data_IF_557602878365
#
_entry.id   IF_557602878365
#
_cell.length_a   1.000
_cell.length_b   1.000
_cell.length_c   1.000
_cell.angle_alpha   90.00
_cell.angle_beta   90.00
_cell.angle_gamma   90.00
#
_symmetry.space_group_name_H-M   'P 1'
#
loop_
_entity.id
_entity.type
_entity.pdbx_description
1 polymer ?
#
# COMPACT_ATOMS: atom_id res chain seq x y z
N UNK A 1 6.52 62.86 26.11
CA UNK A 1 7.45 62.10 26.68
C UNK A 1 6.72 60.89 27.11
N UNK A 2 7.93 60.02 26.76
CA UNK A 2 7.42 58.65 27.28
C UNK A 2 6.33 57.96 26.29
N UNK A 3 6.81 57.36 25.49
CA UNK A 3 6.26 55.78 25.24
C UNK A 3 6.16 55.10 25.89
N UNK A 4 5.03 54.43 26.06
CA UNK A 4 4.46 52.78 26.82
C UNK A 4 3.51 51.90 26.38
N UNK A 5 4.31 51.65 25.06
CA UNK A 5 4.29 50.03 24.45
C UNK A 5 4.65 48.69 25.60
N UNK A 6 3.57 48.39 26.04
CA UNK A 6 3.35 47.08 26.45
C UNK A 6 2.50 45.98 25.83
N UNK A 7 2.98 45.19 24.91
CA UNK A 7 2.25 43.84 24.90
C UNK A 7 1.12 43.66 25.29
N UNK A 8 0.42 42.96 24.12
CA UNK A 8 -0.51 41.99 24.19
C UNK A 8 -0.01 40.64 24.23
N UNK A 9 0.06 39.97 25.08
CA UNK A 9 0.66 38.52 25.19
C UNK A 9 -0.78 37.39 25.01
N UNK A 10 -1.12 37.33 23.20
CA UNK A 10 -1.88 36.41 22.98
C UNK A 10 -1.48 34.86 23.48
N UNK A 11 -1.59 34.44 24.63
CA UNK A 11 -1.36 33.23 24.91
C UNK A 11 -1.89 31.89 23.75
N UNK A 12 -1.59 32.12 22.40
CA UNK A 12 -1.94 31.16 21.98
C UNK A 12 -1.77 29.89 22.70
N UNK A 13 -3.14 29.44 23.65
CA UNK A 13 -2.82 28.35 24.17
C UNK A 13 -2.47 27.00 23.07
N UNK A 14 -1.23 26.57 23.78
CA UNK A 14 -1.47 25.05 23.30
C UNK A 14 -2.71 23.81 23.67
N UNK A 15 -3.81 23.43 22.85
CA UNK A 15 -4.64 23.20 22.52
C UNK A 15 -3.96 21.46 23.46
N UNK A 16 -3.55 21.39 24.64
CA UNK A 16 -3.33 20.04 25.16
C UNK A 16 -4.38 18.97 24.57
N UNK A 17 -3.73 18.09 23.43
CA UNK A 17 -5.14 17.59 22.87
C UNK A 17 -5.68 16.34 23.44
N UNK A 18 -6.77 16.80 24.63
CA UNK A 18 -7.85 15.97 25.36
C UNK A 18 -7.67 14.35 24.51
N UNK A 19 -7.85 13.48 25.07
CA UNK A 19 -8.36 12.34 24.49
C UNK A 19 -10.08 12.78 24.06
N UNK A 20 -10.53 11.83 22.49
CA UNK A 20 -11.34 11.94 22.14
C UNK A 20 -12.21 11.52 22.61
N UNK A 21 -12.18 10.28 23.20
CA UNK A 21 -13.54 9.73 24.34
C UNK A 21 -12.90 10.28 25.54
N UNK A 22 -13.69 11.02 26.25
CA UNK A 22 -13.50 11.59 27.60
C UNK A 22 -13.21 10.79 28.60
N UNK A 23 -13.67 9.18 28.16
CA UNK A 23 -13.49 8.26 29.66
C UNK A 23 -11.91 7.66 29.78
N UNK A 24 -11.26 8.12 28.53
CA UNK A 24 -10.20 7.37 27.90
C UNK A 24 -9.15 8.55 28.93
N UNK A 25 -8.03 7.81 29.59
CA UNK A 25 -6.68 8.26 30.13
C UNK A 25 -5.83 8.85 29.23
N UNK A 26 -5.15 10.36 29.19
CA UNK A 26 -4.70 10.53 28.77
C UNK A 26 -2.99 10.62 29.31
N UNK A 27 -1.96 10.08 28.95
CA UNK A 27 -0.85 9.83 30.01
C UNK A 27 0.28 10.24 28.46
N UNK A 28 1.22 11.63 29.26
CA UNK A 28 2.31 12.19 28.23
C UNK A 28 1.62 12.35 26.70
N UNK A 29 0.83 12.57 26.54
CA UNK A 29 -0.36 13.11 25.26
C UNK A 29 -0.59 11.53 24.31
N UNK A 30 -0.50 10.76 25.06
CA UNK A 30 -1.10 9.12 24.96
C UNK A 30 -2.21 8.92 25.33
N UNK A 31 -3.31 8.67 24.42
CA UNK A 31 -4.70 8.18 24.90
C UNK A 31 -4.75 6.70 25.10
N UNK A 32 -5.44 6.45 26.58
CA UNK A 32 -5.83 4.80 26.95
C UNK A 32 -6.57 4.79 27.05
N UNK A 33 -6.88 3.26 26.52
CA UNK A 33 -8.67 3.01 26.90
C UNK A 33 -8.50 1.63 27.64
N UNK A 34 -9.49 1.36 28.25
CA UNK A 34 -9.53 0.37 29.63
C UNK A 34 -10.53 -0.34 29.14
N UNK A 35 -10.24 -1.64 28.91
CA UNK A 35 -11.57 -2.78 28.03
C UNK A 35 -11.89 -3.74 29.06
N UNK A 36 -13.00 -3.41 29.64
CA UNK A 36 -13.32 -4.34 30.65
C UNK A 36 -13.53 -5.91 30.62
N UNK A 37 -13.34 -6.61 29.34
CA UNK A 37 -13.60 -7.53 28.73
C UNK A 37 -12.51 -8.02 28.72
N UNK A 38 -12.48 -9.65 29.41
CA UNK A 38 -11.05 -11.08 29.28
C UNK A 38 -10.88 -11.57 28.12
N UNK A 39 -9.80 -10.85 27.14
CA UNK A 39 -9.77 -11.85 25.65
C UNK A 39 -8.46 -12.59 25.51
N UNK A 40 -8.13 -13.19 24.85
CA UNK A 40 -6.71 -13.66 24.28
C UNK A 40 -5.71 -12.78 24.14
N UNK A 41 -4.70 -12.76 24.20
CA UNK A 41 -4.04 -12.04 23.37
C UNK A 41 -3.94 -11.32 22.34
N UNK A 42 -4.34 -12.13 21.23
CA UNK A 42 -4.32 -12.37 19.40
C UNK A 42 -6.28 -11.18 19.73
N UNK A 43 -7.09 -11.61 20.62
CA UNK A 43 -8.39 -11.42 19.98
C UNK A 43 -8.21 -10.00 20.93
N UNK A 44 -7.62 -9.36 21.80
CA UNK A 44 -7.36 -8.56 22.60
C UNK A 44 -6.99 -7.12 21.62
N UNK A 45 -5.69 -7.69 20.47
CA UNK A 45 -4.97 -7.19 19.74
C UNK A 45 -5.92 -6.56 18.68
N UNK A 46 -6.63 -7.46 18.33
CA UNK A 46 -7.96 -7.36 17.06
C UNK A 46 -8.46 -6.20 17.57
N UNK A 47 -9.20 -6.14 18.89
CA UNK A 47 -10.42 -5.18 19.65
C UNK A 47 -10.11 -4.18 19.23
N UNK A 48 -8.50 -3.78 20.07
CA UNK A 48 -7.93 -2.23 19.53
C UNK A 48 -7.69 -1.88 18.26
N UNK A 49 -7.14 -2.71 17.52
CA UNK A 49 -6.88 -2.56 15.75
C UNK A 49 -8.40 -1.98 15.42
N UNK A 50 -9.82 -2.59 15.66
CA UNK A 50 -10.70 -2.91 14.69
C UNK A 50 -12.26 -2.30 15.23
N UNK A 51 -12.25 -2.22 17.17
CA UNK A 51 -13.64 -2.04 17.38
C UNK A 51 -13.19 -0.55 18.55
N UNK A 52 -12.00 -0.12 18.55
CA UNK A 52 -11.76 0.84 19.25
C UNK A 52 -12.66 1.98 18.32
N UNK A 53 -13.43 3.49 18.91
CA UNK A 53 -14.10 3.95 17.98
C UNK A 53 -13.17 5.42 17.61
N UNK A 54 -11.78 5.50 18.23
CA UNK A 54 -11.78 6.92 17.92
C UNK A 54 -10.65 6.67 17.61
N UNK A 55 -10.21 5.47 16.12
CA UNK A 55 -9.64 5.93 15.13
C UNK A 55 -8.09 4.54 14.84
N UNK A 56 -7.24 4.60 14.31
CA UNK A 56 -5.91 3.66 14.54
C UNK A 56 -5.35 3.79 16.35
N UNK A 57 -5.76 2.45 16.45
CA UNK A 57 -5.36 2.00 18.34
C UNK A 57 -5.06 0.47 18.58
N UNK A 58 -3.83 0.62 19.27
CA UNK A 58 -3.05 -0.28 19.26
C UNK A 58 -3.07 -1.00 21.15
N UNK A 59 -2.34 -2.27 21.34
CA UNK A 59 -2.58 -2.93 22.52
C UNK A 59 -1.59 -1.61 22.99
N UNK A 60 -1.64 -1.45 24.53
CA UNK A 60 -1.08 -0.51 25.19
C UNK A 60 0.43 -0.33 25.24
N UNK A 61 1.36 0.05 24.54
CA UNK A 61 2.82 0.99 24.27
C UNK A 61 3.13 1.38 25.58
N UNK A 62 4.12 0.72 26.87
CA UNK A 62 4.72 1.48 27.75
C UNK A 62 5.75 2.04 27.76
N UNK A 63 6.16 2.82 26.55
CA UNK A 63 7.31 3.65 26.36
C UNK A 63 8.55 4.15 27.57
N UNK A 64 7.75 4.14 28.99
CA UNK A 64 8.44 4.78 30.27
C UNK A 64 7.63 4.19 31.47
N UNK A 65 8.41 4.58 32.28
CA UNK A 65 7.93 4.45 33.82
C UNK A 65 6.61 5.35 34.23
N UNK A 66 6.39 6.30 33.69
CA UNK A 66 5.74 6.96 34.31
C UNK A 66 4.24 6.68 33.47
N UNK A 67 4.15 6.11 32.67
CA UNK A 67 3.74 5.43 31.33
C UNK A 67 3.02 4.46 32.15
N UNK A 68 4.35 3.44 32.60
CA UNK A 68 3.76 1.93 33.15
C UNK A 68 3.16 2.05 34.70
N UNK A 69 3.42 2.89 35.83
CA UNK A 69 3.08 3.29 36.93
C UNK A 69 1.32 4.10 36.95
N UNK A 70 1.33 4.86 35.60
CA UNK A 70 -0.04 5.36 35.76
C UNK A 70 -1.25 4.18 34.86
N UNK A 71 -0.60 3.32 33.66
CA UNK A 71 -1.13 2.35 33.88
C UNK A 71 -2.03 0.98 34.58
N UNK A 72 -1.11 1.09 35.71
CA UNK A 72 -1.27 -0.07 36.67
C UNK A 72 -2.14 0.33 37.71
N UNK A 73 -2.28 1.95 37.67
CA UNK A 73 -3.55 2.03 38.99
C UNK A 73 -4.74 2.80 38.07
N UNK A 74 -4.66 3.25 36.84
CA UNK A 74 -6.07 3.49 36.19
C UNK A 74 -6.46 1.92 35.96
N UNK A 75 -5.78 0.81 35.94
CA UNK A 75 -5.85 -0.63 35.80
C UNK A 75 -6.86 -0.77 36.64
N UNK A 76 -5.98 -0.62 38.14
CA UNK A 76 -7.14 -0.85 39.00
C UNK A 76 -8.06 -0.45 39.62
N UNK A 77 -8.03 0.90 39.38
CA UNK A 77 -9.85 1.37 39.07
C UNK A 77 -10.63 1.01 38.06
N UNK A 78 -10.30 0.77 36.62
CA UNK A 78 -11.09 -0.16 35.85
C UNK A 78 -11.40 -1.27 36.24
N UNK A 79 -10.92 -2.49 36.46
CA UNK A 79 -10.64 -3.93 36.33
C UNK A 79 -11.12 -4.04 37.59
N UNK A 80 -10.89 -3.10 38.67
CA UNK A 80 -11.47 -4.18 40.03
C UNK A 80 -10.20 -4.21 40.65
N UNK A 81 -10.76 -4.46 41.87
CA UNK A 81 -9.62 -5.18 43.11
C UNK A 81 -9.18 -6.76 42.95
N UNK A 82 -9.85 -7.60 42.69
CA UNK A 82 -9.61 -8.92 41.75
C UNK A 82 -8.74 -8.99 40.29
N UNK A 83 -8.37 -7.86 39.35
CA UNK A 83 -8.10 -8.21 38.61
C UNK A 83 -6.29 -7.98 39.33
N UNK A 84 -5.65 -9.31 38.95
CA UNK A 84 -4.43 -9.14 39.23
C UNK A 84 -3.29 -8.71 37.83
N UNK A 85 -3.91 -9.06 36.83
CA UNK A 85 -3.07 -8.55 35.55
C UNK A 85 -3.93 -8.13 34.12
N UNK A 86 -3.07 -7.49 33.39
CA UNK A 86 -4.14 -7.06 31.78
C UNK A 86 -2.83 -7.09 30.54
N UNK A 87 -2.96 -7.02 29.51
CA UNK A 87 -2.33 -7.17 28.50
C UNK A 87 -1.56 -6.22 28.20
N UNK A 88 -0.65 -5.74 27.81
CA UNK A 88 0.32 -4.70 26.97
C UNK A 88 0.42 -4.95 26.05
N UNK A 89 0.65 -4.24 25.07
CA UNK A 89 1.20 -4.28 23.30
C UNK A 89 2.42 -4.97 23.20
N UNK A 90 2.95 -5.65 24.28
CA UNK A 90 4.69 -6.13 24.07
C UNK A 90 4.23 -7.46 23.39
N UNK A 91 4.93 -8.31 22.67
CA UNK A 91 5.08 -9.13 22.52
C UNK A 91 6.30 -9.62 21.87
N UNK A 92 6.76 -10.86 21.83
CA UNK A 92 8.04 -11.69 21.09
C UNK A 92 7.88 -12.62 20.35
N UNK A 93 8.87 -12.30 19.36
CA UNK A 93 9.01 -13.48 18.44
C UNK A 93 9.50 -14.65 18.26
N UNK A 94 8.68 -15.66 18.56
CA UNK A 94 8.98 -17.00 19.03
C UNK A 94 10.15 -17.38 18.44
N UNK A 95 10.65 -17.26 17.45
CA UNK A 95 12.05 -17.61 16.35
C UNK A 95 13.11 -16.85 16.74
N UNK A 96 13.22 -15.61 16.62
CA UNK A 96 14.18 -14.59 17.02
C UNK A 96 14.37 -13.87 18.39
N UNK A 97 13.57 -14.27 19.22
CA UNK A 97 12.99 -14.06 20.58
C UNK A 97 13.06 -12.28 20.62
N UNK A 98 12.98 -11.69 19.55
CA UNK A 98 12.88 -10.21 19.22
C UNK A 98 11.74 -9.70 20.39
N UNK A 99 11.76 -8.70 20.88
CA UNK A 99 10.73 -7.78 21.36
C UNK A 99 10.18 -6.89 20.19
N UNK A 100 8.66 -6.78 20.58
CA UNK A 100 7.91 -6.11 19.53
C UNK A 100 6.50 -5.29 19.89
N UNK A 101 6.76 -3.88 20.30
CA UNK A 101 5.66 -3.26 20.46
C UNK A 101 4.32 -3.66 19.22
N UNK A 102 3.47 -3.74 19.61
CA UNK A 102 1.92 -3.80 18.73
C UNK A 102 1.79 -2.52 17.93
N UNK A 103 2.10 -0.99 18.26
CA UNK A 103 1.90 -0.28 17.00
C UNK A 103 3.60 0.42 16.50
N UNK A 104 4.45 -1.08 16.57
CA UNK A 104 6.11 -0.96 15.66
C UNK A 104 6.82 0.30 16.61
N UNK A 105 6.60 0.87 17.47
CA UNK A 105 7.37 1.46 18.20
C UNK A 105 8.64 0.76 18.86
N UNK A 106 10.06 1.42 18.52
CA UNK A 106 11.10 0.62 19.22
C UNK A 106 10.91 0.40 20.78
N UNK A 107 11.45 -0.57 21.38
CA UNK A 107 11.42 -0.91 22.73
C UNK A 107 12.56 -0.66 23.73
N UNK A 108 12.38 0.95 24.14
CA UNK A 108 13.08 1.73 24.69
C UNK A 108 13.57 1.66 26.13
N UNK A 109 12.20 0.98 26.86
CA UNK A 109 12.07 0.97 28.16
C UNK A 109 11.36 -0.10 28.87
N UNK A 110 11.98 -1.00 29.39
CA UNK A 110 11.34 -2.42 29.86
C UNK A 110 11.50 -2.37 31.27
N UNK A 111 10.22 -3.36 32.15
CA UNK A 111 9.91 -3.81 33.32
C UNK A 111 9.21 -5.14 33.52
N UNK A 112 10.69 -5.95 33.19
CA UNK A 112 10.20 -7.54 33.19
C UNK A 112 9.83 -7.57 34.88
N UNK A 113 9.26 -8.63 35.11
CA UNK A 113 8.80 -9.35 36.24
C UNK A 113 9.93 -10.41 36.22
N UNK A 114 9.40 -11.87 37.24
CA UNK A 114 10.08 -13.06 37.50
C UNK A 114 9.55 -14.11 36.19
N UNK A 115 8.57 -14.00 35.95
CA UNK A 115 8.48 -14.77 34.84
C UNK A 115 7.81 -14.57 33.32
N UNK A 116 8.97 -14.69 33.00
CA UNK A 116 8.94 -13.85 31.20
C UNK A 116 9.47 -14.86 30.14
N UNK A 117 8.61 -16.16 30.32
CA UNK A 117 8.90 -17.43 29.64
C UNK A 117 8.40 -17.55 28.22
N UNK A 118 7.10 -16.79 28.33
CA UNK A 118 6.20 -17.09 26.84
C UNK A 118 6.35 -15.76 26.20
N UNK A 119 5.23 -15.95 25.19
CA UNK A 119 5.51 -14.61 24.07
C UNK A 119 4.40 -13.54 24.04
N UNK A 120 3.39 -13.59 25.35
CA UNK A 120 3.05 -12.06 25.54
C UNK A 120 2.57 -11.73 26.73
N UNK A 121 3.23 -10.52 26.53
CA UNK A 121 3.30 -9.69 28.21
C UNK A 121 1.55 -9.55 28.92
N UNK A 122 1.74 -9.63 29.91
CA UNK A 122 0.63 -8.54 30.82
C UNK A 122 1.81 -7.89 31.85
N UNK A 123 1.30 -6.51 31.69
CA UNK A 123 1.45 -5.83 33.19
C UNK A 123 0.62 -6.43 34.40
N UNK A 124 1.51 -6.77 35.52
CA UNK A 124 1.05 -6.94 36.91
C UNK A 124 0.56 -5.50 37.41
N UNK A 125 -0.89 -5.63 37.75
CA UNK A 125 -1.12 -4.42 38.88
C UNK A 125 -0.66 -3.88 39.96
N UNK A 126 0.06 -4.99 40.71
CA UNK A 126 0.35 -4.98 41.95
C UNK A 126 1.53 -4.39 42.24
N UNK A 127 2.42 -4.60 41.20
CA UNK A 127 3.41 -3.74 41.04
C UNK A 127 4.21 -3.54 40.11
N UNK A 128 3.33 -3.15 39.08
CA UNK A 128 3.53 -2.95 37.79
C UNK A 128 4.58 -3.78 36.73
N UNK A 129 5.07 -4.70 37.25
CA UNK A 129 6.30 -6.15 36.33
C UNK A 129 5.03 -6.28 35.20
N UNK A 130 6.49 -6.70 34.19
CA UNK A 130 5.68 -7.78 32.92
C UNK A 130 6.10 -8.90 33.21
N UNK A 131 4.84 -9.80 33.06
CA UNK A 131 5.30 -11.29 33.23
C UNK A 131 4.60 -11.68 31.95
N UNK A 132 4.41 -13.04 31.69
CA UNK A 132 3.61 -13.65 30.43
C UNK A 132 3.00 -14.89 30.85
N UNK A 133 2.17 -14.98 31.19
CA UNK A 133 1.17 -15.92 32.07
C UNK A 133 0.50 -16.96 31.42
N UNK A 134 0.86 -16.91 29.68
CA UNK A 134 0.18 -18.02 28.59
C UNK A 134 0.13 -17.78 27.82
N UNK A 135 0.41 -18.18 26.45
CA UNK A 135 -0.47 -17.77 25.32
C UNK A 135 -2.05 -18.13 25.25
N UNK A 136 -2.54 -19.17 25.93
CA UNK A 136 -3.62 -19.17 26.23
C UNK A 136 -4.94 -18.48 26.69
N UNK A 137 -4.20 -17.56 27.87
CA UNK A 137 -4.48 -16.77 28.99
C UNK A 137 -5.69 -15.92 28.18
N UNK A 138 -6.52 -15.41 29.38
CA UNK A 138 -7.69 -14.33 29.06
C UNK A 138 -7.53 -13.39 29.72
N UNK A 139 -6.81 -12.08 29.60
CA UNK A 139 -6.77 -11.12 30.51
C UNK A 139 -7.55 -9.69 30.13
N UNK A 140 -8.13 -8.91 31.19
CA UNK A 140 -8.70 -7.00 30.65
C UNK A 140 -7.28 -7.01 29.99
N UNK A 141 -7.41 -5.89 29.10
CA UNK A 141 -6.25 -4.92 28.37
C UNK A 141 -6.47 -3.66 28.27
N UNK A 142 -5.60 -2.98 27.99
CA UNK A 142 -5.72 -1.32 27.66
C UNK A 142 -5.13 -1.42 26.22
N UNK A 143 -5.81 -0.49 25.66
CA UNK A 143 -5.42 0.23 24.23
C UNK A 143 -4.95 1.54 24.48
N UNK A 144 -3.74 1.92 23.31
CA UNK A 144 -3.07 2.98 23.26
C UNK A 144 -3.50 4.15 21.85
N UNK A 145 -3.72 5.06 21.74
CA UNK A 145 -3.49 5.56 20.72
C UNK A 145 -3.18 7.50 20.17
N UNK A 146 -2.60 7.83 19.36
CA UNK A 146 -2.46 8.91 19.84
C UNK A 146 -3.72 10.26 18.89
N UNK A 147 -4.01 11.05 20.51
CA UNK A 147 -5.58 12.06 19.86
C UNK A 147 -5.26 12.97 19.10
N UNK A 148 -3.94 13.42 18.27
CA UNK A 148 -3.87 13.82 17.16
C UNK A 148 -4.01 13.21 15.84
N UNK A 149 -4.73 11.67 15.75
CA UNK A 149 -4.63 11.33 14.87
C UNK A 149 -6.39 11.24 14.77
N UNK A 150 -7.12 12.10 14.17
CA UNK A 150 -8.44 12.34 13.75
C UNK A 150 -9.10 10.33 13.54
N UNK A 151 -9.85 10.52 14.30
CA UNK A 151 -10.30 9.10 13.07
C UNK A 151 -10.85 9.18 12.01
N UNK A 152 -9.86 8.35 11.08
CA UNK A 152 -10.86 7.97 9.88
C UNK A 152 -11.48 6.70 9.91
N UNK A 153 -12.83 6.47 9.38
CA UNK A 153 -13.25 5.33 9.76
C UNK A 153 -12.32 4.42 9.07
N UNK A 154 -12.16 3.00 9.48
CA UNK A 154 -11.88 2.01 8.95
C UNK A 154 -12.80 1.22 8.48
N UNK A 155 -13.35 1.76 7.24
CA UNK A 155 -14.38 0.82 7.26
C UNK A 155 -14.00 -0.23 6.42
N UNK A 156 -13.96 -1.53 7.57
CA UNK A 156 -14.29 -2.94 6.87
C UNK A 156 -15.58 -2.77 6.27
N UNK A 157 -15.06 -2.69 5.25
CA UNK A 157 -16.01 -2.67 3.85
C UNK A 157 -16.11 -4.35 3.53
N UNK A 158 -17.47 -4.34 4.62
CA UNK A 158 -18.01 -5.98 3.83
C UNK A 158 -18.29 -5.57 2.42
N UNK A 159 -18.89 -6.54 1.47
CA UNK A 159 -18.68 -6.23 0.09
C UNK A 159 -20.28 -6.13 0.28
N UNK A 160 -20.40 -4.75 -0.43
CA UNK A 160 -22.17 -4.87 -0.53
C UNK A 160 -21.83 -4.91 -2.38
N UNK A 161 -22.83 -5.70 -2.41
CA UNK A 161 -23.30 -6.40 -4.00
C UNK A 161 -23.81 -5.14 -4.41
N UNK A 162 -23.52 -4.36 -5.04
CA UNK A 162 -24.17 -3.21 -5.71
C UNK A 162 -24.34 -3.62 -7.32
N UNK A 163 -25.43 -3.60 -7.33
CA UNK A 163 -25.78 -4.11 -8.94
C UNK A 163 -24.96 -3.47 -10.30
N UNK A 164 -25.13 -4.16 -10.90
CA UNK A 164 -23.53 -3.13 -11.55
C UNK A 164 -24.20 -2.59 -13.29
N UNK A 165 -25.12 -1.78 -13.27
CA UNK A 165 -25.57 -1.08 -14.40
C UNK A 165 -25.02 0.31 -14.14
N UNK A 166 -24.54 1.02 -13.17
CA UNK A 166 -24.65 2.05 -13.19
C UNK A 166 -23.74 3.20 -12.77
N UNK A 167 -22.11 2.84 -12.41
CA UNK A 167 -21.67 3.57 -11.96
C UNK A 167 -21.20 4.36 -12.45
N UNK A 168 -21.73 5.95 -12.60
CA UNK A 168 -21.59 7.39 -12.47
C UNK A 168 -19.95 7.79 -11.85
N UNK A 169 -18.87 7.57 -12.23
CA UNK A 169 -17.75 7.95 -11.50
C UNK A 169 -17.49 9.59 -11.38
N UNK A 170 -17.34 10.51 -10.89
CA UNK A 170 -17.22 11.48 -10.96
C UNK A 170 -15.97 12.20 -11.77
N UNK A 171 -15.60 12.85 -12.31
CA UNK A 171 -14.24 13.42 -13.29
C UNK A 171 -13.73 13.95 -11.50
N UNK A 172 -12.16 14.15 -11.77
CA UNK A 172 -11.56 14.56 -10.19
C UNK A 172 -11.64 14.57 -8.87
N UNK A 173 -12.89 13.07 -8.33
CA UNK A 173 -13.02 13.05 -6.57
C UNK A 173 -11.80 12.29 -6.29
N UNK A 174 -12.33 12.67 -5.19
CA UNK A 174 -10.60 11.95 -4.46
C UNK A 174 -10.46 10.28 -4.73
N UNK A 175 -9.35 10.35 -4.95
CA UNK A 175 -9.16 8.97 -5.38
C UNK A 175 -8.60 8.03 -4.25
N UNK A 176 -8.50 6.66 -4.18
CA UNK A 176 -7.86 5.82 -3.45
C UNK A 176 -6.58 4.97 -3.95
N UNK A 177 -5.59 4.78 -3.42
CA UNK A 177 -4.62 4.32 -3.83
C UNK A 177 -4.73 2.51 -3.18
N UNK A 178 -4.88 1.32 -4.05
CA UNK A 178 -4.57 0.58 -3.19
C UNK A 178 -3.16 -0.26 -3.26
N UNK A 179 -2.42 -0.21 -2.24
CA UNK A 179 -0.87 -0.72 -2.04
C UNK A 179 -1.35 -2.32 -1.52
N UNK A 180 -1.47 -3.41 -2.64
CA UNK A 180 -1.67 -4.99 -2.02
C UNK A 180 -0.22 -5.68 -2.05
N UNK A 181 0.44 -6.66 -1.28
CA UNK A 181 0.93 -6.95 -1.49
C UNK A 181 1.27 -8.18 -0.90
N UNK A 182 2.02 -9.21 -1.66
CA UNK A 182 2.15 -10.54 -1.41
C UNK A 182 2.80 -11.34 0.16
N UNK A 183 2.13 -11.97 1.01
CA UNK A 183 2.38 -12.49 1.83
C UNK A 183 3.91 -13.20 1.84
N UNK A 184 4.31 -13.72 0.44
CA UNK A 184 5.48 -14.22 0.39
C UNK A 184 6.76 -13.44 -0.15
N UNK A 185 6.69 -12.52 0.30
CA UNK A 185 7.74 -11.20 0.16
C UNK A 185 8.74 -11.01 1.34
N UNK A 186 9.88 -10.80 1.32
CA UNK A 186 10.51 -10.51 2.09
C UNK A 186 9.84 -8.87 3.12
N UNK A 187 9.87 -9.20 4.18
CA UNK A 187 8.78 -7.67 5.04
C UNK A 187 9.74 -6.82 4.52
N UNK A 188 10.83 -6.48 4.55
CA UNK A 188 11.74 -5.47 4.35
C UNK A 188 11.54 -4.86 3.15
N UNK A 189 11.19 -6.39 2.21
CA UNK A 189 10.98 -5.48 0.50
C UNK A 189 9.65 -4.63 0.53
N UNK A 190 8.45 -4.92 1.72
CA UNK A 190 7.39 -4.36 1.26
C UNK A 190 7.49 -2.92 2.20
N UNK A 191 8.02 -2.71 3.27
CA UNK A 191 8.33 -1.89 3.93
C UNK A 191 9.12 -0.36 3.33
N UNK A 192 10.37 -0.98 2.59
CA UNK A 192 11.14 -0.07 1.82
C UNK A 192 10.25 0.29 0.43
N UNK A 193 9.50 -0.69 -0.15
CA UNK A 193 8.83 -0.51 -1.28
C UNK A 193 7.42 0.89 -1.15
N UNK A 194 6.79 0.39 -0.12
CA UNK A 194 5.53 1.75 0.08
C UNK A 194 6.42 2.81 1.02
N UNK A 195 7.23 2.90 1.27
CA UNK A 195 8.74 4.23 2.20
C UNK A 195 8.63 4.96 0.64
N UNK A 196 9.06 4.28 -0.18
CA UNK A 196 9.65 4.77 -1.51
C UNK A 196 8.44 5.07 -2.48
N UNK A 197 6.99 4.64 -2.26
CA UNK A 197 5.90 5.30 -3.06
C UNK A 197 5.77 6.28 -3.37
N UNK A 198 6.18 7.57 -2.97
CA UNK A 198 5.80 8.74 -2.57
C UNK A 198 4.36 8.85 -2.37
N UNK A 199 3.13 7.99 -2.01
CA UNK A 199 2.21 8.37 -1.18
C UNK A 199 2.53 9.51 -0.13
N UNK A 200 3.36 9.61 0.53
CA UNK A 200 3.38 10.41 1.64
C UNK A 200 3.33 11.70 0.90
N UNK A 201 3.36 12.05 0.16
CA UNK A 201 3.43 13.51 -0.61
C UNK A 201 1.98 13.28 -1.73
N UNK A 202 1.06 12.60 -1.17
CA UNK A 202 -0.37 12.70 -2.52
C UNK A 202 -1.63 12.61 -1.74
N UNK A 203 -2.33 13.60 -2.25
CA UNK A 203 -3.73 13.98 -1.78
C UNK A 203 -4.51 12.67 -1.88
N UNK A 204 -4.17 11.56 -1.21
CA UNK A 204 -5.04 10.56 -1.73
C UNK A 204 -5.58 9.59 -0.41
N UNK A 205 -6.78 8.63 -0.92
CA UNK A 205 -7.16 7.26 0.48
C UNK A 205 -6.04 6.27 0.06
N UNK A 206 -5.37 5.78 1.33
CA UNK A 206 -4.30 4.70 0.42
C UNK A 206 -4.96 2.98 1.26
N UNK A 207 -5.54 2.16 0.77
CA UNK A 207 -6.05 1.21 0.93
C UNK A 207 -5.16 0.38 1.30
N UNK A 208 -4.77 -0.53 1.81
CA UNK A 208 -3.79 -1.77 2.09
C UNK A 208 -4.09 -2.78 2.20
N UNK A 209 -3.48 -3.73 1.55
CA UNK A 209 -4.00 -5.25 1.22
C UNK A 209 -2.83 -5.98 1.47
N UNK A 210 -2.92 -7.43 2.26
CA UNK A 210 -1.91 -8.16 2.37
C UNK A 210 -2.53 -9.92 1.82
N UNK A 211 -1.99 -10.49 0.83
CA UNK A 211 -2.47 -11.00 -0.06
C UNK A 211 -1.64 -12.32 -0.23
N UNK A 212 -2.07 -13.94 -0.52
CA UNK A 212 -1.49 -15.13 -0.38
C UNK A 212 -1.16 -15.49 0.80
N UNK A 213 -2.13 -15.54 1.60
CA UNK A 213 -2.84 -16.11 2.85
C UNK A 213 -3.78 -16.84 2.95
N UNK A 214 -3.33 -18.13 3.98
CA UNK A 214 -4.82 -19.34 3.69
C UNK A 214 -6.14 -18.56 4.19
N UNK A 215 -5.91 -17.71 4.75
CA UNK A 215 -7.11 -16.97 5.00
C UNK A 215 -7.07 -15.37 4.60
N UNK A 216 -8.32 -15.26 3.47
CA UNK A 216 -8.34 -13.86 3.09
C UNK A 216 -8.19 -12.95 4.40
N UNK A 217 -7.36 -11.87 4.02
CA UNK A 217 -7.34 -10.72 5.17
C UNK A 217 -8.21 -9.62 4.53
N UNK A 218 -8.86 -8.53 5.56
CA UNK A 218 -9.32 -7.16 5.12
C UNK A 218 -8.70 -6.33 4.37
N UNK A 219 -9.14 -5.56 3.81
CA UNK A 219 -8.40 -4.24 3.13
C UNK A 219 -8.88 -3.00 4.78
N UNK A 220 -7.78 -2.22 4.92
CA UNK A 220 -7.53 -1.36 5.68
C UNK A 220 -7.31 0.02 4.58
N UNK A 221 -8.08 1.15 5.24
CA UNK A 221 -7.90 2.63 4.46
C UNK A 221 -7.55 3.74 5.23
N UNK A 222 -6.83 4.47 5.00
CA UNK A 222 -6.45 5.59 5.74
C UNK A 222 -6.14 6.82 4.84
N UNK A 223 -6.36 7.58 5.44
CA UNK A 223 -6.78 9.22 4.82
C UNK A 223 -5.40 10.18 5.38
N UNK A 224 -4.25 9.37 6.10
CA UNK A 224 -3.13 9.91 6.85
C UNK A 224 -1.96 8.83 6.29
N UNK A 225 -1.00 9.27 5.66
CA UNK A 225 0.28 8.46 5.13
C UNK A 225 0.95 7.51 6.71
N UNK A 226 1.36 8.00 7.39
CA UNK A 226 1.61 7.44 9.10
C UNK A 226 0.87 6.53 9.64
N UNK A 227 -0.34 6.55 9.45
CA UNK A 227 -1.30 5.90 10.37
C UNK A 227 -1.29 4.70 8.82
N UNK A 228 -1.19 4.63 7.54
CA UNK A 228 -1.04 3.52 6.51
C UNK A 228 0.42 2.61 6.89
N UNK A 229 1.50 3.82 7.31
CA UNK A 229 2.75 2.77 7.72
C UNK A 229 2.68 2.50 9.18
N UNK A 230 2.38 2.77 9.63
CA UNK A 230 2.64 2.31 11.31
C UNK A 230 1.45 1.29 10.86
N UNK A 231 0.37 1.22 10.49
CA UNK A 231 -0.40 0.19 10.18
C UNK A 231 0.67 -1.30 9.43
N UNK A 232 1.14 -0.67 8.08
CA UNK A 232 2.02 -1.87 6.95
C UNK A 232 3.05 -2.08 8.28
N UNK A 233 3.75 -1.58 8.90
CA UNK A 233 4.56 -1.97 9.55
C UNK A 233 4.97 -2.81 11.09
N UNK A 234 3.74 -3.08 11.08
CA UNK A 234 2.73 -3.98 11.96
C UNK A 234 1.95 -5.21 11.65
N UNK A 235 1.67 -5.13 9.78
CA UNK A 235 1.22 -6.33 9.28
C UNK A 235 2.09 -6.99 7.90
N UNK A 236 3.28 -7.00 8.33
CA UNK A 236 4.08 -7.28 7.38
C UNK A 236 3.80 -8.67 7.05
N UNK A 237 4.90 -8.98 5.44
CA UNK A 237 4.66 -10.68 5.30
C UNK A 237 5.13 -11.56 6.42
N UNK A 238 4.51 -12.47 6.73
CA UNK A 238 4.12 -13.58 7.61
C UNK A 238 4.15 -14.70 7.34
N UNK A 239 5.11 -15.49 7.34
CA UNK A 239 5.40 -16.87 6.47
C UNK A 239 4.45 -17.72 7.05
N UNK A 240 4.37 -17.68 8.42
CA UNK A 240 3.13 -18.44 8.59
C UNK A 240 1.71 -18.57 8.53
N UNK A 241 1.76 -17.74 8.05
CA UNK A 241 -0.20 -17.46 7.47
C UNK A 241 -0.01 -17.65 5.82
N UNK A 242 1.07 -17.60 4.78
CA UNK A 242 1.16 -18.12 3.59
C UNK A 242 0.60 -19.36 3.30
N UNK A 243 0.17 -20.10 2.25
CA UNK A 243 -0.05 -21.55 1.82
C UNK A 243 0.92 -22.20 2.24
N UNK A 244 2.26 -22.49 2.38
CA UNK A 244 2.86 -23.31 2.75
C UNK A 244 3.43 -23.74 1.91
N UNK A 245 3.31 -23.90 0.23
CA UNK A 245 3.54 -24.48 -1.25
C UNK A 245 3.30 -23.76 -2.27
N UNK A 246 3.97 -24.01 -3.12
CA UNK A 246 3.87 -23.22 -4.60
C UNK A 246 3.12 -23.86 -5.67
N UNK A 247 2.57 -24.82 -5.45
CA UNK A 247 1.07 -25.31 -6.38
C UNK A 247 0.37 -24.34 -5.99
N UNK A 248 -0.34 -23.65 -5.40
CA UNK A 248 -1.40 -23.04 -4.90
C UNK A 248 -0.94 -21.69 -5.44
N UNK A 249 -1.71 -21.30 -6.48
CA UNK A 249 -1.88 -19.45 -7.00
C UNK A 249 -2.40 -18.95 -6.26
N UNK A 250 -2.03 -17.34 -7.12
CA UNK A 250 -2.31 -16.26 -6.01
C UNK A 250 -3.93 -16.21 -6.00
N UNK A 251 -4.00 -15.82 -5.02
CA UNK A 251 -5.41 -14.76 -4.60
C UNK A 251 -5.82 -13.36 -5.24
N UNK A 252 -4.69 -12.60 -5.79
CA UNK A 252 -4.73 -11.41 -6.32
C UNK A 252 -5.99 -11.00 -6.77
N UNK A 253 -6.35 -11.60 -8.36
CA UNK A 253 -7.67 -11.11 -8.50
C UNK A 253 -8.80 -11.06 -7.54
N UNK A 254 -9.06 -11.86 -6.29
CA UNK A 254 -10.06 -11.55 -5.73
C UNK A 254 -9.76 -10.35 -4.74
N UNK A 255 -8.80 -10.10 -4.19
CA UNK A 255 -8.28 -8.77 -3.90
C UNK A 255 -8.91 -7.54 -4.57
N UNK A 256 -8.09 -7.34 -6.00
CA UNK A 256 -9.00 -6.77 -7.00
C UNK A 256 -10.07 -6.46 -7.17
N UNK A 257 -11.11 -7.42 -7.31
CA UNK A 257 -11.93 -8.01 -7.36
C UNK A 257 -12.96 -6.99 -5.97
N UNK A 258 -12.84 -7.42 -4.67
CA UNK A 258 -13.32 -7.06 -3.65
C UNK A 258 -12.95 -5.45 -3.72
N UNK A 259 -11.78 -5.35 -4.12
CA UNK A 259 -11.41 -3.74 -4.07
C UNK A 259 -12.68 -2.85 -4.88
N UNK A 260 -12.44 -3.28 -6.15
CA UNK A 260 -13.57 -2.49 -7.21
C UNK A 260 -15.40 -3.51 -6.68
N UNK A 261 -15.68 -3.29 -5.46
CA UNK A 261 -16.60 -3.25 -5.41
C UNK A 261 -17.61 -2.22 -4.61
N UNK A 262 -16.93 -1.14 -4.51
CA UNK A 262 -17.10 -0.13 -3.46
C UNK A 262 -17.79 0.90 -4.44
N UNK A 263 -18.06 2.32 -4.76
CA UNK A 263 -18.15 3.44 -5.00
C UNK A 263 -16.93 4.45 -4.47
N UNK A 264 -16.21 4.07 -3.55
CA UNK A 264 -14.59 4.52 -3.38
C UNK A 264 -13.69 4.23 -4.37
N UNK A 265 -14.10 3.40 -5.32
CA UNK A 265 -13.24 2.78 -6.31
C UNK A 265 -13.40 3.33 -7.34
N UNK A 266 -13.60 4.68 -7.56
CA UNK A 266 -13.95 5.50 -8.65
C UNK A 266 -12.85 5.48 -9.19
N UNK A 267 -12.07 5.85 -10.12
CA UNK A 267 -10.74 6.43 -10.67
C UNK A 267 -9.71 6.05 -10.06
N UNK A 268 -10.01 5.01 -9.11
CA UNK A 268 -8.41 4.37 -8.09
C UNK A 268 -7.64 3.95 -9.19
N UNK A 269 -6.33 3.65 -8.61
CA UNK A 269 -5.35 3.25 -8.81
C UNK A 269 -4.74 1.82 -7.94
N UNK A 270 -4.65 0.44 -8.54
CA UNK A 270 -4.25 -0.52 -7.80
C UNK A 270 -2.18 -0.76 -8.34
N UNK A 271 -1.75 -1.09 -7.17
CA UNK A 271 -0.57 -1.29 -7.13
C UNK A 271 -0.67 -2.90 -6.21
N UNK A 272 0.06 -3.38 -6.87
CA UNK A 272 0.11 -5.06 -6.75
C UNK A 272 1.97 -5.39 -6.45
N UNK A 273 2.24 -5.68 -5.37
CA UNK A 273 3.74 -6.37 -5.39
C UNK A 273 3.66 -7.95 -5.16
N UNK A 274 3.51 -8.45 -6.51
CA UNK A 274 3.41 -10.12 -6.56
C UNK A 274 4.54 -10.81 -6.67
N UNK A 275 4.58 -11.36 -5.52
CA UNK A 275 5.70 -12.23 -5.47
C UNK A 275 5.26 -13.79 -6.08
N UNK A 276 3.66 -13.98 -5.80
CA UNK A 276 3.04 -15.26 -6.07
C UNK A 276 2.18 -15.01 -7.45
N UNK A 277 2.19 -16.25 -8.79
CA UNK A 277 1.34 -15.61 -9.84
C UNK A 277 -0.24 -16.69 -9.83
N UNK A 278 -1.28 -16.15 -10.23
CA UNK A 278 -2.21 -17.02 -10.56
C UNK A 278 -2.49 -18.03 -11.57
N UNK A 279 -3.12 -18.69 -11.25
CA UNK A 279 -3.46 -20.29 -11.88
C UNK A 279 -4.34 -20.44 -13.03
N UNK A 280 -5.12 -19.46 -12.55
CA UNK A 280 -6.17 -19.29 -13.61
C UNK A 280 -5.79 -18.24 -14.69
N UNK A 281 -6.57 -18.32 -16.15
CA UNK A 281 -6.01 -17.49 -17.13
C UNK A 281 -7.28 -16.71 -17.31
N UNK A 282 -8.35 -16.94 -16.63
CA UNK A 282 -9.83 -16.09 -16.76
C UNK A 282 -9.76 -14.66 -15.88
N UNK A 283 -9.58 -13.66 -16.70
CA UNK A 283 -9.37 -12.40 -15.77
C UNK A 283 -10.76 -11.44 -16.65
N UNK A 284 -11.42 -12.02 -17.15
CA UNK A 284 -13.00 -11.34 -17.69
C UNK A 284 -13.63 -10.86 -16.86
N UNK A 285 -13.89 -11.19 -15.81
CA UNK A 285 -14.64 -10.47 -14.75
C UNK A 285 -14.07 -9.36 -13.77
N UNK A 286 -13.08 -9.52 -13.72
CA UNK A 286 -11.98 -8.85 -12.91
C UNK A 286 -11.69 -7.49 -14.33
N UNK A 287 -11.81 -7.38 -14.91
CA UNK A 287 -11.32 -6.29 -16.74
C UNK A 287 -12.41 -5.72 -16.43
N UNK A 288 -13.39 -6.40 -16.36
CA UNK A 288 -15.14 -5.92 -16.33
C UNK A 288 -15.11 -4.96 -14.98
N UNK A 289 -14.66 -5.64 -13.99
CA UNK A 289 -15.22 -4.86 -12.72
C UNK A 289 -14.48 -3.40 -12.63
N UNK A 290 -13.24 -3.47 -12.94
CA UNK A 290 -11.89 -2.17 -13.04
C UNK A 290 -12.31 -1.10 -13.94
N UNK A 291 -12.81 -1.60 -15.11
CA UNK A 291 -13.51 -1.16 -15.76
C UNK A 291 -14.47 -0.37 -15.64
N UNK A 292 -15.49 -0.70 -15.38
CA UNK A 292 -17.26 -0.19 -14.71
C UNK A 292 -16.38 1.42 -13.38
N UNK A 293 -15.63 0.82 -12.93
CA UNK A 293 -15.35 2.00 -12.04
C UNK A 293 -13.84 2.61 -12.12
N UNK A 294 -13.51 3.03 -14.08
CA UNK A 294 -12.63 3.72 -14.47
C UNK A 294 -11.15 3.51 -13.56
N UNK A 295 -11.12 2.26 -13.15
CA UNK A 295 -9.85 1.96 -12.14
C UNK A 295 -8.89 1.66 -13.19
N UNK A 296 -7.33 1.49 -12.32
CA UNK A 296 -6.25 0.73 -13.20
C UNK A 296 -5.52 0.09 -12.21
N UNK A 297 -4.83 -1.16 -13.24
CA UNK A 297 -4.15 -2.19 -11.86
C UNK A 297 -2.85 -1.80 -12.25
N UNK A 298 -1.56 -2.13 -11.59
CA UNK A 298 -0.18 -1.99 -11.89
C UNK A 298 0.62 -3.01 -11.15
N UNK A 299 1.71 -3.50 -11.84
CA UNK A 299 2.08 -4.39 -11.40
C UNK A 299 3.60 -4.31 -11.09
N UNK A 300 4.48 -4.79 -9.92
CA UNK A 300 5.73 -5.46 -9.61
C UNK A 300 5.34 -6.80 -9.56
N UNK A 301 5.92 -7.00 -10.50
CA UNK A 301 6.55 -9.03 -10.25
C UNK A 301 7.23 -9.05 -9.95
N UNK A 302 7.78 -10.63 -9.42
CA UNK A 302 8.63 -11.22 -9.13
C UNK A 302 9.26 -11.76 -10.25
N UNK A 303 10.70 -11.78 -10.49
CA UNK A 303 10.75 -12.78 -11.59
C UNK A 303 11.37 -14.12 -10.98
N UNK A 304 11.60 -14.30 -9.60
CA UNK A 304 11.56 -15.33 -9.12
C UNK A 304 10.46 -15.75 -8.79
N UNK A 305 9.21 -15.92 -9.18
CA UNK A 305 8.07 -16.30 -8.29
C UNK A 305 8.00 -17.42 -7.05
N UNK A 306 7.28 -17.14 -6.36
CA UNK A 306 7.22 -18.50 -4.89
C UNK A 306 6.35 -19.72 -5.45
N UNK A 307 5.02 -19.23 -6.07
CA UNK A 307 4.60 -20.30 -7.00
C UNK A 307 3.33 -19.79 -7.48
N UNK A 308 2.61 -20.87 -8.17
CA UNK A 308 1.66 -20.43 -9.36
C UNK A 308 2.57 -20.33 -10.83
N UNK A 309 1.42 -20.71 -12.00
CA UNK A 309 1.69 -20.60 -13.25
C UNK A 309 1.82 -19.96 -14.39
N UNK A 310 0.62 -18.52 -13.71
CA UNK A 310 0.21 -17.89 -15.11
C UNK A 310 0.68 -16.32 -14.56
N UNK A 311 1.98 -15.85 -14.89
CA UNK A 311 2.51 -14.57 -14.83
C UNK A 311 2.01 -13.75 -16.16
N UNK A 312 1.51 -13.68 -17.15
CA UNK A 312 0.83 -13.46 -18.28
C UNK A 312 -0.45 -13.15 -17.75
N UNK A 313 -1.09 -13.68 -17.29
CA UNK A 313 -2.50 -13.04 -17.05
C UNK A 313 -2.81 -11.98 -16.14
N UNK A 314 -1.52 -11.49 -15.35
CA UNK A 314 -1.19 -10.06 -14.71
C UNK A 314 -0.63 -9.14 -15.36
N UNK A 315 0.10 -8.99 -16.76
CA UNK A 315 0.08 -8.44 -17.72
C UNK A 315 -0.80 -8.19 -18.90
N UNK A 316 -1.72 -9.24 -18.87
CA UNK A 316 -2.86 -9.30 -19.99
C UNK A 316 -4.08 -8.33 -19.18
N UNK A 317 -4.20 -8.26 -17.46
CA UNK A 317 -4.83 -7.40 -16.89
C UNK A 317 -4.11 -5.43 -16.83
N UNK A 318 -2.65 -5.55 -16.38
CA UNK A 318 -2.84 -4.31 -16.35
C UNK A 318 -2.58 -3.86 -18.04
N UNK A 319 -2.64 -4.24 -19.01
CA UNK A 319 -2.59 -4.03 -20.85
C UNK A 319 -4.04 -3.48 -20.66
N UNK A 320 -5.63 -4.24 -20.14
CA UNK A 320 -6.81 -3.92 -20.40
C UNK A 320 -6.81 -3.45 -19.66
N UNK A 321 -6.01 -2.74 -19.18
CA UNK A 321 -6.73 -1.33 -17.60
C UNK A 321 -5.92 -0.64 -17.77
N UNK A 322 -4.76 0.11 -18.79
CA UNK A 322 -4.01 0.88 -18.90
C UNK A 322 -3.00 1.36 -18.23
N UNK A 323 -2.62 -0.05 -16.91
CA UNK A 323 -1.57 -0.19 -16.31
C UNK A 323 -0.38 -0.35 -16.75
N UNK A 324 0.64 -0.57 -15.78
CA UNK A 324 1.75 -1.10 -16.72
C UNK A 324 2.23 -2.26 -15.49
N UNK A 325 3.20 -3.42 -16.51
CA UNK A 325 3.28 -4.64 -15.38
C UNK A 325 5.04 -4.70 -15.88
N UNK A 326 5.55 -4.47 -14.78
CA UNK A 326 6.84 -4.71 -14.81
C UNK A 326 7.61 -5.70 -14.02
N UNK A 327 8.37 -6.63 -14.53
CA UNK A 327 9.34 -8.12 -13.60
C UNK A 327 9.78 -7.70 -13.43
N UNK A 328 10.90 -7.61 -11.97
CA UNK A 328 12.34 -6.96 -11.63
C UNK A 328 12.56 -8.06 -10.20
N UNK A 329 13.96 -7.94 -9.72
CA UNK A 329 14.34 -8.97 -8.80
C UNK A 329 13.71 -7.87 -7.38
N UNK A 330 12.78 -8.71 -6.84
CA UNK A 330 12.17 -8.20 -5.23
C UNK A 330 13.22 -7.21 -4.42
N UNK A 331 14.29 -7.39 -4.54
CA UNK A 331 15.32 -6.38 -3.72
C UNK A 331 15.27 -4.70 -4.39
N UNK A 332 14.64 -4.51 -6.09
CA UNK A 332 14.85 -3.55 -6.62
C UNK A 332 13.41 -2.96 -6.57
N UNK A 333 12.69 -3.60 -6.33
CA UNK A 333 10.99 -2.82 -5.96
C UNK A 333 11.20 -1.63 -5.62
N UNK A 334 11.77 -1.05 -4.48
CA UNK A 334 11.71 0.23 -3.87
C UNK A 334 12.71 1.14 -4.83
N UNK A 335 13.22 0.78 -5.77
CA UNK A 335 13.41 1.76 -6.78
C UNK A 335 12.25 1.91 -7.99
N UNK A 336 11.79 0.62 -8.51
CA UNK A 336 11.21 0.51 -9.37
C UNK A 336 9.37 1.08 -8.97
N UNK A 337 9.27 0.87 -8.09
CA UNK A 337 7.87 1.53 -7.51
C UNK A 337 7.41 3.45 -7.46
N UNK A 338 8.91 3.92 -7.71
CA UNK A 338 9.26 5.68 -8.15
C UNK A 338 9.01 5.56 -9.67
N UNK A 339 9.28 4.71 -9.95
CA UNK A 339 8.64 4.62 -11.59
C UNK A 339 7.24 4.04 -12.02
N UNK A 340 6.43 3.51 -10.98
CA UNK A 340 5.13 2.96 -11.27
C UNK A 340 4.27 4.63 -11.01
N UNK A 341 2.73 4.49 -11.83
CA UNK A 341 2.28 5.70 -11.97
C UNK A 341 1.20 5.90 -10.56
N UNK A 342 1.97 6.36 -9.30
CA UNK A 342 1.63 6.69 -8.17
C UNK A 342 1.26 8.01 -7.88
N UNK A 343 2.67 8.87 -8.32
CA UNK A 343 2.52 10.27 -8.28
C UNK A 343 1.66 10.45 -9.88
N UNK A 344 2.14 10.80 -10.87
CA UNK A 344 1.41 10.85 -12.03
C UNK A 344 0.64 9.85 -12.13
N UNK A 345 -0.85 9.51 -12.09
CA UNK A 345 -1.71 8.54 -11.99
C UNK A 345 -2.02 8.78 -12.57
N UNK A 346 -2.78 9.77 -14.10
CA UNK A 346 -3.67 10.35 -14.96
C UNK A 346 -3.45 9.69 -15.69
N UNK A 347 -3.56 8.78 -16.56
CA UNK A 347 -3.11 8.22 -18.07
C UNK A 347 -4.18 9.10 -19.22
N UNK A 348 -3.15 9.57 -19.80
CA UNK A 348 -3.31 10.47 -21.09
C UNK A 348 -3.16 9.73 -22.51
N UNK A 349 -2.52 8.55 -22.33
CA UNK A 349 -2.26 7.52 -23.37
C UNK A 349 -1.77 6.21 -23.28
N UNK A 350 -2.18 5.32 -23.60
CA UNK A 350 -1.97 3.62 -23.85
C UNK A 350 -1.97 2.99 -24.89
N UNK A 351 -1.42 2.16 -25.36
CA UNK A 351 -1.45 1.27 -26.44
C UNK A 351 -0.51 0.01 -26.01
N UNK A 352 -0.95 -0.87 -26.85
CA UNK A 352 -0.37 -2.36 -27.29
C UNK A 352 -0.46 -2.51 -28.36
N UNK A 353 0.78 -2.02 -29.09
CA UNK A 353 1.37 -2.96 -30.25
C UNK A 353 2.14 -4.10 -30.05
N UNK A 354 1.20 -4.70 -31.38
CA UNK A 354 2.33 -6.08 -31.62
C UNK A 354 3.54 -6.21 -32.48
N UNK A 355 4.68 -6.39 -32.29
CA UNK A 355 5.77 -6.40 -32.84
C UNK A 355 6.40 -7.60 -32.82
N UNK A 356 7.31 -7.60 -33.75
CA UNK A 356 7.92 -9.43 -34.79
C UNK A 356 9.14 -8.51 -35.20
N UNK A 357 10.32 -9.15 -34.87
CA UNK A 357 11.39 -9.14 -35.59
C UNK A 357 12.03 -7.68 -35.33
N UNK A 358 12.25 -7.09 -36.87
CA UNK A 358 12.66 -5.49 -37.00
C UNK A 358 11.14 -5.14 -37.76
N UNK A 359 10.83 -3.86 -37.16
CA UNK A 359 10.27 -3.08 -38.04
C UNK A 359 9.77 -1.73 -37.37
N UNK A 360 9.05 -0.91 -38.17
CA UNK A 360 8.61 0.39 -37.34
C UNK A 360 6.88 0.49 -36.95
N UNK A 361 6.29 0.79 -36.71
CA UNK A 361 4.65 1.29 -36.87
C UNK A 361 4.42 2.26 -36.50
N UNK A 362 3.29 2.68 -37.17
CA UNK A 362 2.81 4.06 -36.26
C UNK A 362 1.15 4.32 -35.73
N UNK A 363 1.31 4.67 -34.40
CA UNK A 363 0.47 4.22 -33.34
C UNK A 363 -0.58 5.16 -33.39
N UNK A 364 -1.29 5.00 -32.35
CA UNK A 364 -2.71 5.85 -32.64
C UNK A 364 -2.01 7.35 -31.98
N UNK A 365 -2.82 8.51 -32.17
CA UNK A 365 -1.78 10.11 -32.08
C UNK A 365 -2.21 10.01 -30.45
N UNK A 366 -1.10 10.58 -29.90
CA UNK A 366 -1.09 11.33 -28.02
C UNK A 366 -1.75 12.57 -28.53
N UNK A 367 -3.08 12.87 -27.34
CA UNK A 367 -3.34 13.95 -27.72
C UNK A 367 -2.80 14.72 -25.91
N UNK A 368 -2.47 15.27 -25.61
CA UNK A 368 -1.95 15.69 -24.80
C UNK A 368 -2.85 17.25 -24.14
N UNK A 369 -2.83 17.28 -22.80
CA UNK A 369 -4.26 18.27 -22.30
C UNK A 369 -3.89 19.66 -22.01
N UNK A 370 -2.56 19.53 -21.54
CA UNK A 370 -1.86 20.60 -21.06
C UNK A 370 -0.03 20.69 -21.14
N UNK A 371 0.55 21.68 -21.16
CA UNK A 371 1.71 21.56 -20.48
C UNK A 371 2.38 21.37 -19.06
N UNK A 372 3.06 19.82 -19.37
CA UNK A 372 3.35 18.90 -17.53
C UNK A 372 4.73 18.43 -18.21
N UNK A 373 5.45 18.10 -17.04
CA UNK A 373 6.07 17.22 -16.36
C UNK A 373 5.50 15.87 -16.72
N UNK A 374 5.45 14.45 -17.80
CA UNK A 374 4.70 13.08 -17.86
C UNK A 374 5.76 12.25 -17.18
N UNK A 375 5.00 11.08 -16.86
CA UNK A 375 5.58 10.02 -16.20
C UNK A 375 5.35 9.13 -17.70
N UNK A 376 6.62 8.67 -18.41
CA UNK A 376 6.66 7.63 -19.61
C UNK A 376 6.66 6.48 -19.14
N UNK A 377 6.25 5.33 -19.83
CA UNK A 377 7.13 4.35 -18.94
C UNK A 377 6.45 3.01 -20.32
N UNK A 378 7.24 2.51 -20.58
CA UNK A 378 7.09 1.04 -21.96
C UNK A 378 7.60 -0.41 -21.08
N UNK A 379 6.77 -1.19 -21.19
CA UNK A 379 6.87 -2.63 -21.12
C UNK A 379 7.26 -3.60 -22.42
N UNK A 380 8.78 -3.63 -22.82
CA UNK A 380 9.18 -4.17 -24.18
C UNK A 380 8.19 -5.28 -24.31
N UNK A 381 7.98 -6.37 -23.68
CA UNK A 381 7.33 -7.43 -23.45
C UNK A 381 6.77 -8.14 -22.00
N UNK A 382 5.90 -9.19 -22.02
CA UNK A 382 5.36 -9.58 -21.51
C UNK A 382 6.42 -10.92 -20.08
N UNK A 383 7.34 -10.66 -20.57
CA UNK A 383 8.53 -11.56 -19.87
C UNK A 383 9.45 -11.23 -19.53
N UNK A 384 10.67 -12.27 -18.82
CA UNK A 384 11.62 -11.79 -19.00
C UNK A 384 12.48 -13.22 -18.97
N UNK A 385 13.94 -13.53 -19.83
CA UNK A 385 14.64 -12.43 -19.97
C UNK A 385 14.53 -11.48 -21.26
N UNK A 386 15.15 -10.49 -21.34
CA UNK A 386 14.48 -9.10 -22.25
C UNK A 386 15.31 -9.55 -23.81
N UNK A 387 16.63 -10.68 -23.56
CA UNK A 387 17.87 -10.69 -24.21
C UNK A 387 17.44 -10.98 -26.34
N UNK A 388 16.43 -10.98 -26.76
CA UNK A 388 15.60 -11.03 -27.35
C UNK A 388 14.92 -9.80 -28.02
N UNK A 389 15.02 -8.77 -27.27
CA UNK A 389 15.19 -7.50 -27.31
C UNK A 389 16.28 -6.77 -27.76
N UNK A 390 17.01 -6.34 -29.26
CA UNK A 390 18.02 -5.25 -28.95
C UNK A 390 18.15 -3.87 -28.90
N UNK A 391 16.79 -3.46 -29.54
CA UNK A 391 16.63 -1.69 -29.41
C UNK A 391 15.13 -1.93 -29.51
N UNK A 392 13.82 -0.60 -28.74
CA UNK A 392 13.12 0.22 -29.29
C UNK A 392 13.08 1.48 -29.04
N UNK A 393 12.46 2.09 -30.33
CA UNK A 393 12.59 3.52 -29.63
C UNK A 393 11.44 4.25 -30.12
N UNK A 394 10.53 5.20 -29.24
CA UNK A 394 9.53 5.46 -29.13
C UNK A 394 9.61 6.90 -29.48
N UNK A 395 8.93 7.92 -30.64
CA UNK A 395 8.93 8.84 -30.98
C UNK A 395 7.54 9.49 -31.02
N UNK A 396 7.62 10.79 -30.71
CA UNK A 396 6.05 11.40 -30.27
C UNK A 396 6.74 13.06 -31.10
N UNK A 397 6.03 12.76 -32.08
CA UNK A 397 6.58 14.21 -33.06
C UNK A 397 5.01 15.41 -33.42
N UNK A 398 5.57 16.26 -33.56
CA UNK A 398 4.37 17.21 -33.99
C UNK A 398 5.10 18.48 -34.84
N UNK A 399 4.79 18.71 -35.83
CA UNK A 399 5.59 20.11 -36.10
C UNK A 399 5.42 21.22 -35.92
N UNK A 400 4.73 21.79 -34.52
CA UNK A 400 4.42 23.17 -34.39
C UNK A 400 5.21 23.46 -33.04
N UNK A 401 5.39 21.59 -32.21
CA UNK A 401 6.10 21.77 -30.41
C UNK A 401 7.46 21.63 -31.20
N UNK A 402 8.08 22.24 -29.96
CA UNK A 402 9.51 22.10 -29.46
C UNK A 402 9.16 20.90 -28.88
N UNK A 403 9.13 20.46 -28.30
CA UNK A 403 8.67 18.89 -27.34
C UNK A 403 8.34 18.11 -27.74
N UNK A 404 8.24 17.86 -29.39
CA UNK A 404 8.62 16.70 -30.06
C UNK A 404 9.81 15.51 -29.24
N UNK A 405 10.34 14.86 -29.61
CA UNK A 405 11.02 13.84 -29.00
C UNK A 405 10.61 12.06 -29.04
N UNK A 406 12.22 11.96 -28.91
CA UNK A 406 12.40 10.21 -28.86
C UNK A 406 12.46 9.70 -27.86
N UNK A 407 12.34 8.51 -27.35
CA UNK A 407 12.79 7.76 -26.16
C UNK A 407 13.58 6.11 -26.72
N UNK A 408 14.76 6.22 -26.60
CA UNK A 408 15.59 4.66 -26.84
C UNK A 408 15.97 3.96 -25.91
N UNK A 409 15.25 2.86 -25.85
CA UNK A 409 15.79 1.69 -24.99
C UNK A 409 16.40 0.66 -25.55
N UNK A 410 17.33 0.18 -24.71
CA UNK A 410 18.44 -0.73 -25.14
C UNK A 410 18.75 -1.81 -24.17
N UNK A 411 17.61 -3.01 -24.03
CA UNK A 411 18.15 -4.09 -22.54
C UNK A 411 19.58 -3.95 -22.82
N UNK A 412 20.46 -4.32 -23.29
CA UNK A 412 22.14 -4.78 -23.31
C UNK A 412 22.34 -3.74 -22.40
N UNK A 413 21.74 -2.44 -22.35
CA UNK A 413 22.44 -1.26 -21.68
C UNK A 413 21.79 -1.34 -20.04
N UNK A 414 20.69 -1.72 -19.97
CA UNK A 414 20.23 -1.32 -18.51
C UNK A 414 21.10 -1.75 -17.31
N UNK A 415 20.66 -1.10 -15.93
CA UNK A 415 21.88 -0.80 -15.28
C UNK A 415 21.06 -2.24 -14.24
N UNK A 416 19.65 -2.44 -14.73
CA UNK A 416 18.86 -3.77 -14.02
C UNK A 416 18.41 -5.05 -14.93
N UNK A 417 19.45 -5.86 -15.47
CA UNK A 417 19.48 -6.64 -16.69
C UNK A 417 18.08 -7.46 -16.94
N UNK A 418 17.48 -7.68 -15.54
CA UNK A 418 16.23 -8.81 -15.22
C UNK A 418 14.86 -8.02 -15.05
N UNK A 419 15.08 -6.64 -15.70
CA UNK A 419 13.88 -6.63 -15.97
C UNK A 419 12.74 -6.57 -17.51
N UNK A 420 12.07 -5.93 -17.60
CA UNK A 420 10.62 -5.68 -18.80
C UNK A 420 10.73 -4.78 -19.23
N UNK A 421 11.13 -3.49 -18.44
CA UNK A 421 10.36 -2.22 -18.90
C UNK A 421 11.06 -1.14 -18.53
N UNK A 422 11.31 0.40 -18.89
CA UNK A 422 11.98 0.78 -19.27
C UNK A 422 10.80 2.58 -18.94
N UNK A 423 11.27 3.48 -18.38
CA UNK A 423 10.74 4.82 -18.51
C UNK A 423 11.83 6.36 -17.92
N UNK A 424 10.83 7.24 -18.78
CA UNK A 424 11.52 8.58 -18.38
C UNK A 424 10.63 9.64 -17.93
N UNK A 425 11.03 10.85 -17.10
CA UNK A 425 9.68 11.89 -17.24
C UNK A 425 10.17 12.94 -18.29
N UNK A 426 9.15 13.33 -19.41
CA UNK A 426 9.53 14.24 -20.11
C UNK A 426 8.32 15.61 -20.05
N UNK A 427 8.89 16.85 -20.40
CA UNK A 427 8.35 17.90 -20.43
C UNK A 427 7.28 17.87 -21.83
N UNK A 428 5.83 17.87 -21.93
CA UNK A 428 5.64 17.71 -23.23
C UNK A 428 4.57 18.65 -23.59
N UNK A 429 3.98 20.04 -23.93
CA UNK A 429 3.38 20.85 -24.16
C UNK A 429 1.86 20.38 -25.15
N UNK A 430 0.91 21.02 -24.89
CA UNK A 430 -0.56 20.50 -25.25
C UNK A 430 -0.69 21.06 -26.52
N UNK A 431 -0.78 19.95 -27.18
CA UNK A 431 -0.91 19.21 -28.42
C UNK A 431 -1.35 17.77 -28.62
N UNK A 432 -1.52 17.37 -29.79
CA UNK A 432 -1.16 16.59 -30.93
C UNK A 432 0.04 15.70 -31.08
N UNK A 433 0.07 14.83 -30.93
CA UNK A 433 1.61 13.99 -31.23
C UNK A 433 1.39 12.70 -31.94
N UNK A 434 1.59 12.86 -33.37
CA UNK A 434 2.24 11.34 -34.02
C UNK A 434 2.79 10.75 -33.54
N UNK A 435 2.63 9.58 -32.83
CA UNK A 435 3.11 8.18 -31.97
C UNK A 435 3.95 7.48 -33.24
N UNK A 436 5.11 7.08 -32.72
CA UNK A 436 5.95 5.79 -33.84
C UNK A 436 6.61 5.12 -32.95
N UNK A 437 6.97 4.02 -33.04
CA UNK A 437 7.54 2.75 -32.21
C UNK A 437 8.32 1.90 -33.53
N UNK A 438 9.78 2.18 -33.00
CA UNK A 438 10.82 1.57 -34.29
C UNK A 438 11.61 0.18 -33.43
N UNK A 439 11.44 -0.47 -33.20
CA UNK A 439 11.99 -2.01 -32.95
C UNK A 439 12.71 -2.70 -33.28
N UNK A 440 13.52 -3.61 -32.78
CA UNK A 440 14.23 -4.44 -33.00
C UNK A 440 14.69 -6.12 -32.36
N UNK A 441 13.75 -6.70 -32.82
CA UNK A 441 13.67 -8.28 -32.36
C UNK A 441 14.53 -9.04 -32.57
N UNK A 442 15.39 -10.00 -31.87
CA UNK A 442 16.13 -11.11 -32.78
C UNK A 442 15.70 -12.16 -33.26
N UNK A 443 14.54 -12.36 -32.31
CA UNK A 443 13.09 -13.71 -33.13
C UNK A 443 11.93 -13.14 -33.63
N UNK A 444 11.32 -14.39 -34.29
CA UNK A 444 10.21 -13.85 -34.87
C UNK A 444 8.89 -13.71 -34.39
N UNK A 445 8.90 -14.02 -32.81
CA UNK A 445 8.29 -14.22 -32.27
C UNK A 445 7.41 -12.91 -31.67
N UNK A 446 5.65 -12.70 -31.46
CA UNK A 446 5.28 -11.89 -31.15
C UNK A 446 5.05 -11.37 -30.31
N UNK A 447 5.42 -10.16 -29.55
CA UNK A 447 5.55 -9.54 -28.55
C UNK A 447 4.81 -8.50 -28.23
N UNK A 448 4.04 -8.66 -27.11
CA UNK A 448 3.09 -7.36 -27.08
C UNK A 448 3.74 -6.31 -25.78
N UNK A 449 3.95 -5.08 -26.47
CA UNK A 449 4.46 -4.14 -25.63
C UNK A 449 3.22 -3.14 -25.06
N UNK A 450 3.63 -2.35 -23.78
CA UNK A 450 2.61 -1.64 -22.98
C UNK A 450 3.69 -0.30 -23.24
N UNK A 451 2.89 0.57 -23.84
CA UNK A 451 3.42 1.92 -23.90
C UNK A 451 2.32 3.09 -22.73
N UNK A 452 2.67 3.44 -22.51
CA UNK A 452 2.07 4.77 -21.15
C UNK A 452 2.65 6.03 -20.91
N UNK A 453 1.72 6.78 -20.92
CA UNK A 453 1.88 8.62 -20.54
C UNK A 453 0.92 8.77 -19.54
N UNK A 454 1.92 9.29 -18.12
CA UNK A 454 0.98 9.69 -16.70
C UNK A 454 1.52 11.00 -16.38
N UNK A 455 -0.24 11.44 -16.54
CA UNK A 455 0.06 13.07 -16.17
C UNK A 455 -0.15 13.14 -14.59
N UNK A 456 0.91 14.24 -13.94
CA UNK A 456 0.50 14.32 -12.29
C UNK A 456 -1.12 15.20 -12.29
N UNK A 457 -1.68 15.68 -13.41
CA UNK A 457 -3.17 16.37 -13.15
C UNK A 457 -3.79 15.37 -13.44
N UNK A 458 -5.07 15.65 -13.25
CA UNK A 458 -6.69 14.84 -13.16
C UNK A 458 -6.96 15.75 -14.68
N UNK A 459 -7.66 14.82 -15.47
CA UNK A 459 -7.68 15.22 -17.04
C UNK A 459 -9.59 15.49 -17.05
N UNK A 460 -10.05 16.33 -17.90
CA UNK A 460 -11.40 16.40 -17.95
C UNK A 460 -12.37 14.85 -18.63
N UNK A 461 -11.56 14.05 -18.71
CA UNK A 461 -12.14 12.50 -19.57
C UNK A 461 -11.31 11.07 -18.93
N UNK A 462 -12.25 10.62 -19.03
CA UNK A 462 -11.76 9.28 -18.92
C UNK A 462 -10.75 8.51 -20.37
N UNK A 463 -9.50 8.35 -20.33
CA UNK A 463 -9.19 7.56 -21.13
C UNK A 463 -9.90 6.12 -21.56
N UNK A 464 -10.22 5.81 -22.51
CA UNK A 464 -10.32 4.83 -23.06
C UNK A 464 -9.80 3.87 -22.76
N UNK A 465 -9.77 2.48 -22.49
CA UNK A 465 -9.60 1.59 -22.43
C UNK A 465 -8.85 0.73 -23.54
N UNK A 466 -7.29 0.66 -23.95
CA UNK A 466 -7.02 -0.33 -25.21
C UNK A 466 -6.74 -1.72 -25.16
N UNK A 467 -7.49 -2.25 -25.36
CA UNK A 467 -7.63 -3.54 -25.76
C UNK A 467 -6.07 -4.43 -27.01
#
# INVERSE_FOLDING_TARGET
MLLKLFLLAAFAGLAYAACPDSNDKEIRGFCFKFVVQKMAYNDARNWCHYQNPVGPSYLAVVGNKETNNNLAVYARSAFGASAEYFWIGLSRNGSSGALTWDNGFPVIYTNFGSHVGNNYFTEKISNSKWDTPGDSEKNYFVCSYDPTVQPVTPKATTPTTTTAANVNCPLGGQQTVLFAYSNDLVPSVVLNTFSSSYLNSQPVTIAISRFDTRQPQSMMYFNDYNQAYSYLSTNLPDSTLGFGDSTAGSNVLDVINNFYSSPSACGSVVMVLAKRYPNTTDISNTVAKVRQYHGIVNFLASNTPSGGTQSRVLFDLASKTNGIYSIDDDSTFSHFIGWMPLRERYPIYAVNPKVSGQGSQTLSPMSVPRYAQYLMMVTVQSHVPVSNVQSATLGWHNQSSSYSGIFGMQPAGWEYINSNDDGTRENIDANVFNMTIDYVYTNTDVETMQIRFYSPYATTYWLPYSD
#
